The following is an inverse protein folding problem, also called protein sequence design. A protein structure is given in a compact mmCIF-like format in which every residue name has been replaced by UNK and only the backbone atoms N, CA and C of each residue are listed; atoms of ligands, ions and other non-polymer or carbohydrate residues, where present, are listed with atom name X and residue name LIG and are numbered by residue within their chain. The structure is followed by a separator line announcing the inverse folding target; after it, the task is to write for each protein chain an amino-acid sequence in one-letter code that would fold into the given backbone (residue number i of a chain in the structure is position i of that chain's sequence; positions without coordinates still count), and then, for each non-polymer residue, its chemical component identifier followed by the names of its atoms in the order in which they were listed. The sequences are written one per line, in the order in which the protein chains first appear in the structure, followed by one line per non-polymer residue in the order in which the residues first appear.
data_IF_848356797829
#
_entry.id   IF_848356797829
#
_cell.length_a   1.000
_cell.length_b   1.000
_cell.length_c   1.000
_cell.angle_alpha   90.00
_cell.angle_beta   90.00
_cell.angle_gamma   90.00
#
_symmetry.space_group_name_H-M   'P 1'
#
loop_
_entity.id
_entity.type
_entity.pdbx_description
1 polymer ?
#
# COMPACT_ATOMS: atom_id res chain seq x y z
N UNK A 1 10.95 -4.73 -9.27
CA UNK A 1 10.98 -4.40 -10.21
C UNK A 1 9.22 -4.51 -10.65
N UNK A 2 8.60 -3.42 -10.01
CA UNK A 2 7.39 -2.83 -10.48
C UNK A 2 6.54 -2.53 -12.06
N UNK A 3 7.23 -4.27 -12.31
CA UNK A 3 6.48 -3.93 -14.06
C UNK A 3 5.52 -4.94 -13.92
N UNK A 4 4.91 -4.92 -12.70
CA UNK A 4 3.33 -5.57 -12.85
C UNK A 4 2.32 -4.62 -13.22
N UNK A 5 2.34 -3.14 -13.58
CA UNK A 5 1.40 -2.52 -13.42
C UNK A 5 0.93 -2.34 -15.36
N UNK A 6 2.14 -1.74 -15.97
CA UNK A 6 1.52 -2.30 -17.32
C UNK A 6 0.67 -3.85 -17.63
N UNK A 7 1.05 -4.91 -17.06
CA UNK A 7 0.16 -6.00 -16.76
C UNK A 7 -1.22 -5.76 -16.74
N UNK A 8 -1.86 -5.30 -15.44
CA UNK A 8 -3.18 -4.92 -14.96
C UNK A 8 -3.41 -3.96 -16.45
N UNK A 9 -3.09 -3.32 -16.73
CA UNK A 9 -3.68 -1.96 -18.00
C UNK A 9 -3.73 -3.12 -19.09
N UNK A 10 -2.66 -3.89 -19.26
CA UNK A 10 -3.20 -4.93 -20.76
C UNK A 10 -4.28 -6.19 -20.39
N UNK A 11 -4.99 -6.32 -18.95
CA UNK A 11 -5.84 -6.95 -18.63
C UNK A 11 -7.03 -6.49 -18.28
N UNK A 12 -7.33 -5.09 -17.80
CA UNK A 12 -8.20 -4.15 -17.54
C UNK A 12 -9.29 -4.54 -18.79
N UNK A 13 -9.30 -4.54 -20.01
CA UNK A 13 -10.32 -4.52 -21.59
C UNK A 13 -11.30 -6.10 -20.92
N UNK A 14 -10.41 -7.00 -20.48
CA UNK A 14 -10.79 -8.51 -20.48
C UNK A 14 -11.38 -8.98 -19.08
N UNK A 15 -11.42 -7.93 -18.15
CA UNK A 15 -11.55 -8.14 -16.82
C UNK A 15 -12.69 -7.63 -16.32
N UNK A 16 -13.66 -8.11 -15.48
CA UNK A 16 -14.69 -7.73 -14.31
C UNK A 16 -13.62 -6.36 -13.18
N UNK A 17 -14.24 -5.49 -12.89
CA UNK A 17 -14.04 -4.34 -12.23
C UNK A 17 -13.52 -4.76 -11.11
N UNK A 18 -14.10 -5.69 -10.49
CA UNK A 18 -13.74 -6.57 -8.64
C UNK A 18 -12.38 -7.48 -8.69
N UNK A 19 -12.90 -8.25 -10.34
CA UNK A 19 -11.35 -9.14 -10.44
C UNK A 19 -9.97 -7.92 -11.04
N UNK A 20 -10.11 -7.07 -11.41
CA UNK A 20 -9.38 -6.08 -11.67
C UNK A 20 -8.57 -5.69 -10.54
N UNK A 21 -9.42 -5.43 -9.46
CA UNK A 21 -8.93 -4.78 -8.35
C UNK A 21 -8.00 -5.90 -7.40
N UNK A 22 -8.72 -7.24 -7.45
CA UNK A 22 -8.06 -8.44 -7.03
C UNK A 22 -6.50 -8.72 -7.71
N UNK A 23 -6.63 -8.51 -8.93
CA UNK A 23 -5.50 -8.84 -9.96
C UNK A 23 -4.49 -7.51 -9.16
N UNK A 24 -4.74 -6.17 -8.95
CA UNK A 24 -3.83 -5.32 -9.10
C UNK A 24 -3.51 -5.53 -7.70
N UNK A 25 -4.23 -6.12 -6.66
CA UNK A 25 -4.08 -6.24 -5.04
C UNK A 25 -2.60 -7.35 -4.97
N UNK A 26 -3.33 -8.39 -5.86
CA UNK A 26 -2.35 -9.53 -5.58
C UNK A 26 -0.88 -9.17 -6.31
N UNK A 27 -0.67 -8.24 -7.26
CA UNK A 27 0.31 -8.05 -8.02
C UNK A 27 1.24 -7.15 -7.60
N UNK A 28 0.50 -5.99 -7.27
CA UNK A 28 1.16 -4.55 -6.51
C UNK A 28 0.83 -3.75 -5.17
N UNK A 29 -0.47 -3.97 -4.26
CA UNK A 29 -0.15 -3.71 -3.34
C UNK A 29 -0.04 -4.73 -2.74
N UNK A 30 0.12 -6.33 -2.57
CA UNK A 30 0.99 -7.55 -1.67
C UNK A 30 2.56 -6.64 -1.88
N UNK A 31 2.95 -6.58 -2.72
CA UNK A 31 4.42 -6.37 -2.62
C UNK A 31 4.97 -5.25 -2.18
N UNK A 32 4.09 -3.86 -2.06
CA UNK A 32 3.82 -2.68 -1.98
C UNK A 32 3.87 -2.89 0.18
N UNK A 33 2.93 -4.21 0.52
CA UNK A 33 2.57 -4.25 1.77
C UNK A 33 4.13 -4.97 2.11
N UNK A 34 4.16 -6.44 1.66
CA UNK A 34 5.04 -6.94 2.04
C UNK A 34 6.49 -6.14 2.65
N UNK A 35 6.77 -4.93 2.33
CA UNK A 35 8.50 -4.29 2.42
C UNK A 35 7.69 -2.90 3.42
N UNK A 36 6.35 -2.93 3.65
CA UNK A 36 5.82 -1.97 4.66
C UNK A 36 6.65 -1.45 5.15
N UNK A 37 7.38 -2.77 6.51
CA UNK A 37 8.06 -2.23 7.64
C UNK A 37 9.27 -1.62 7.25
N UNK A 38 10.14 -2.15 6.27
CA UNK A 38 11.20 -1.91 5.68
C UNK A 38 11.37 -0.50 5.23
N UNK A 39 10.34 -0.37 4.88
CA UNK A 39 9.70 1.25 4.46
C UNK A 39 10.16 2.24 5.16
N UNK A 40 9.51 2.16 6.38
CA UNK A 40 10.36 3.28 7.51
C UNK A 40 11.35 3.92 7.46
N UNK A 41 12.55 2.83 7.18
CA UNK A 41 13.57 3.55 7.28
C UNK A 41 14.27 4.09 5.53
N UNK A 42 13.42 4.43 4.82
CA UNK A 42 13.74 4.37 2.98
C UNK A 42 13.75 6.45 3.51
N UNK A 43 14.97 6.59 2.92
CA UNK A 43 14.90 8.06 2.16
C UNK A 43 13.29 8.59 1.45
N UNK A 44 13.08 9.60 1.44
CA UNK A 44 11.63 10.47 1.30
C UNK A 44 11.61 9.99 -0.69
N UNK A 45 12.66 10.39 -1.31
CA UNK A 45 12.88 9.89 -2.50
C UNK A 45 12.48 8.33 -3.01
N UNK A 46 12.52 7.45 -2.02
CA UNK A 46 12.00 6.20 -2.68
C UNK A 46 10.80 5.63 -2.02
N UNK A 47 10.04 6.34 -1.17
CA UNK A 47 8.93 6.74 -0.80
C UNK A 47 7.48 7.27 -1.91
N UNK A 48 8.37 8.00 -2.32
CA UNK A 48 7.66 9.41 -3.90
C UNK A 48 8.12 8.02 -4.64
N UNK A 49 9.01 7.27 -4.72
CA UNK A 49 8.54 6.30 -6.47
C UNK A 49 8.02 5.46 -5.71
N UNK A 50 7.56 4.78 -4.52
CA UNK A 50 6.39 4.15 -4.29
C UNK A 50 4.91 4.51 -4.62
N UNK A 51 4.92 5.67 -4.26
CA UNK A 51 3.81 6.41 -4.51
C UNK A 51 3.48 6.71 -5.96
N UNK A 52 4.32 6.82 -6.96
CA UNK A 52 4.04 6.80 -8.32
C UNK A 52 3.58 5.69 -9.21
N UNK A 53 4.08 4.32 -8.02
CA UNK A 53 3.71 2.93 -8.40
C UNK A 53 2.56 3.34 -8.03
N UNK A 54 1.77 3.29 -6.69
CA UNK A 54 0.68 3.09 -6.26
C UNK A 54 -0.59 4.16 -7.49
N UNK A 55 -0.17 4.98 -7.63
CA UNK A 55 -1.00 6.54 -8.55
C UNK A 55 -0.67 5.97 -10.20
N UNK A 56 -0.12 4.94 -10.74
CA UNK A 56 -0.21 4.20 -11.70
C UNK A 56 -0.83 2.73 -11.95
N UNK A 57 -0.92 2.20 -10.51
CA UNK A 57 -1.60 1.18 -10.28
C UNK A 57 -3.92 1.41 -10.37
N UNK A 58 -3.58 2.38 -9.35
CA UNK A 58 -5.11 2.81 -9.62
C UNK A 58 -5.52 3.50 -10.78
N UNK A 59 -4.76 4.28 -11.39
CA UNK A 59 -5.04 4.88 -12.68
C UNK A 59 -5.53 4.04 -13.80
N UNK A 60 -4.53 2.65 -13.61
CA UNK A 60 -4.75 1.69 -14.84
C UNK A 60 -6.12 0.49 -14.22
N UNK A 61 -6.81 0.37 -12.92
CA UNK A 61 -8.30 0.33 -12.57
C UNK A 61 -9.39 1.32 -13.03
N UNK A 62 -9.05 2.00 -12.90
CA UNK A 62 -10.15 3.36 -13.00
C UNK A 62 -10.27 3.64 -14.36
N UNK A 63 -8.92 3.13 -15.41
CA UNK A 63 -9.06 3.70 -16.33
C UNK A 63 -8.95 5.27 -16.61
N UNK A 64 -7.86 5.74 -15.53
CA UNK A 64 -8.42 7.30 -15.20
C UNK A 64 -6.97 8.72 -16.36
N UNK A 65 -7.02 9.19 -17.06
CA UNK A 65 -6.24 10.20 -17.97
C UNK A 65 -4.97 10.32 -16.77
N UNK A 66 -3.94 10.56 -17.58
CA UNK A 66 -2.98 10.50 -17.01
C UNK A 66 -2.78 12.01 -16.48
N UNK A 67 -3.34 13.26 -16.72
CA UNK A 67 -3.15 14.13 -16.00
C UNK A 67 -4.23 14.40 -14.43
N UNK A 68 -5.09 13.45 -14.59
CA UNK A 68 -6.29 13.33 -13.42
C UNK A 68 -5.37 13.52 -11.97
N UNK A 69 -6.17 13.86 -11.09
CA UNK A 69 -5.57 14.16 -9.68
C UNK A 69 -5.70 12.86 -9.07
N UNK A 70 -4.77 12.23 -8.58
CA UNK A 70 -5.01 10.91 -7.80
C UNK A 70 -5.72 11.44 -6.65
N UNK A 71 -5.13 12.40 -5.84
CA UNK A 71 -5.93 12.17 -4.32
C UNK A 71 -7.05 12.11 -4.67
N UNK A 72 -7.73 12.26 -5.55
CA UNK A 72 -9.27 12.13 -5.95
C UNK A 72 -9.85 10.55 -5.98
N UNK A 73 -9.08 10.29 -7.05
CA UNK A 73 -9.23 8.39 -7.25
C UNK A 73 -8.88 8.00 -5.94
N UNK A 74 -7.94 8.17 -5.04
CA UNK A 74 -7.14 7.35 -4.11
C UNK A 74 -8.45 7.04 -2.89
N UNK A 75 -9.07 8.42 -2.99
CA UNK A 75 -9.68 8.62 -2.12
C UNK A 75 -11.56 7.75 -1.96
N UNK A 76 -11.26 7.89 -3.53
CA UNK A 76 -13.08 7.15 -3.91
C UNK A 76 -12.92 5.83 -3.92
N UNK A 77 -11.68 5.52 -4.18
CA UNK A 77 -11.27 3.33 -4.27
C UNK A 77 -10.70 3.31 -3.16
N UNK A 78 -10.90 4.21 -1.63
CA UNK A 78 -10.50 4.19 -0.21
C UNK A 78 -9.02 4.03 0.00
N UNK A 79 -8.19 4.36 -0.52
CA UNK A 79 -6.74 3.78 -1.03
C UNK A 79 -5.90 4.68 -0.24
N UNK A 80 -5.17 4.06 0.61
CA UNK A 80 -4.14 5.46 1.61
C UNK A 80 -3.15 5.30 1.10
N UNK A 81 -2.51 6.86 0.98
CA UNK A 81 -1.27 7.19 0.29
C UNK A 81 0.00 6.26 0.62
N UNK A 82 1.11 5.25 0.09
CA UNK A 82 2.15 4.38 0.50
C UNK A 82 2.49 5.34 1.54
N UNK A 83 2.86 6.75 2.54
CA UNK A 83 2.86 7.18 3.18
C UNK A 83 2.41 6.94 4.18
N UNK A 84 1.12 7.22 4.48
CA UNK A 84 0.20 6.67 5.73
C UNK A 84 0.19 5.22 5.67
N UNK A 85 -0.52 4.74 4.63
CA UNK A 85 -0.15 3.39 4.50
C UNK A 85 0.92 2.46 5.79
N UNK A 86 2.21 3.03 5.80
CA UNK A 86 3.37 2.39 6.40
C UNK A 86 3.32 2.60 7.71
N UNK A 87 2.40 4.28 7.75
CA UNK A 87 2.48 4.77 9.21
C UNK A 87 1.23 3.59 9.84
N UNK A 88 0.17 3.79 9.67
CA UNK A 88 -0.77 2.80 10.05
C UNK A 88 -0.51 1.32 9.83
N UNK A 89 0.08 1.15 9.36
CA UNK A 89 0.66 -1.03 9.64
C UNK A 89 1.72 -0.73 10.76
N UNK A 90 2.17 0.33 10.99
CA UNK A 90 2.98 0.26 12.34
C UNK A 90 2.27 0.33 13.44
N UNK A 91 1.25 1.14 13.26
CA UNK A 91 0.44 1.20 14.61
C UNK A 91 -0.36 0.40 15.03
N UNK A 92 -0.41 -0.63 13.54
CA UNK A 92 -1.67 -1.78 13.94
C UNK A 92 -0.27 -2.44 14.52
N UNK A 93 0.38 -3.06 14.08
CA UNK A 93 1.06 -3.49 14.29
C UNK A 93 1.71 -3.93 16.05
N UNK A 94 2.02 -2.33 16.34
CA UNK A 94 2.73 -1.74 17.75
C UNK A 94 1.38 -2.23 18.85
N UNK A 95 -0.26 -1.59 18.17
CA UNK A 95 -1.29 -2.00 19.04
C UNK A 95 -1.45 -3.48 19.49
N UNK A 96 -1.80 -4.32 18.36
CA UNK A 96 -1.32 -5.26 18.69
C UNK A 96 -0.47 -6.40 19.39
N UNK A 97 0.67 -5.67 19.57
CA UNK A 97 1.69 -6.33 20.28
C UNK A 97 1.48 -5.99 21.64
N UNK A 98 0.92 -4.45 22.06
CA UNK A 98 0.65 -4.38 23.48
C UNK A 98 -0.98 -4.83 23.84
N UNK A 99 -1.44 -5.69 22.82
CA UNK A 99 -2.64 -6.40 23.32
C UNK A 99 -2.41 -7.89 23.23
N UNK A 100 -1.02 -8.52 23.44
CA UNK A 100 -1.22 -9.60 23.39
C UNK A 100 -1.32 -10.26 21.70
N UNK A 101 -2.11 -9.99 20.83
CA UNK A 101 -2.39 -10.45 19.18
C UNK A 101 -1.30 -10.40 18.68
N UNK A 102 -0.02 -10.03 19.21
CA UNK A 102 1.09 -9.90 17.93
C UNK A 102 1.93 -10.83 18.27
N UNK A 103 2.78 -10.75 17.77
CA UNK A 103 4.16 -11.65 17.56
C UNK A 103 5.00 -11.79 19.38
N UNK A 104 4.91 -12.67 19.96
CA UNK A 104 6.12 -12.53 21.53
C UNK A 104 7.01 -11.90 21.45
N UNK A 105 7.84 -12.16 20.29
CA UNK A 105 9.15 -11.03 20.43
C UNK A 105 9.29 -9.72 20.53
N UNK A 106 7.72 -9.43 19.68
CA UNK A 106 7.43 -7.42 19.85
C UNK A 106 6.53 -7.38 21.27
N UNK A 107 5.88 -8.47 21.56
CA UNK A 107 5.10 -7.68 22.86
C UNK A 107 6.21 -7.86 24.27
N UNK A 108 7.57 -8.60 24.11
CA UNK A 108 8.64 -8.75 25.13
C UNK A 108 9.49 -7.32 24.79
N UNK A 109 9.49 -6.59 23.52
CA UNK A 109 10.22 -6.04 23.58
C UNK A 109 9.66 -4.08 23.41
N UNK A 110 8.36 -4.17 23.54
CA UNK A 110 7.76 -3.03 23.08
C UNK A 110 6.29 -2.69 24.56
N UNK A 111 7.39 -1.70 25.50
CA UNK A 111 6.90 -1.55 26.76
C UNK A 111 6.27 -0.20 26.53
N UNK A 112 5.18 -0.15 26.96
CA UNK A 112 4.09 1.24 27.22
C UNK A 112 5.20 2.18 27.73
N UNK A 113 5.40 3.37 27.14
CA UNK A 113 5.68 4.58 27.97
C UNK A 113 4.35 5.34 28.82
N UNK A 114 5.09 4.94 30.27
CA UNK A 114 4.92 5.32 31.52
C UNK A 114 5.35 6.26 31.56
N UNK A 115 4.15 7.30 31.83
CA UNK A 115 4.52 8.56 32.37
C UNK A 115 4.70 8.75 33.76
#
# INVERSE_FOLDING_TARGET
TFAQVPLVHQLQPYLDREALFTVTHALVTSRLDYCNKLYMALPLKSVRRLQLVQNAAVRAIVDAPRYTHVSNILREQHWLPVGLRMQFKVLVVTFKALHGLGPGYLQDRILPHSF
#
